data_IF_936208971259
#
_entry.id   IF_936208971259
#
_cell.length_a   1.000
_cell.length_b   1.000
_cell.length_c   1.000
_cell.angle_alpha   90.00
_cell.angle_beta   90.00
_cell.angle_gamma   90.00
#
_symmetry.space_group_name_H-M   'P 1'
#
loop_
_entity.id
_entity.type
_entity.pdbx_description
1 polymer ?
#
# COMPACT_ATOMS: atom_id res chain seq x y z
N UNK A 1 14.22 2.04 -10.89
CA UNK A 1 12.95 2.80 -10.87
C UNK A 1 12.07 1.89 -10.12
N UNK A 2 11.76 0.92 -10.07
CA UNK A 2 10.42 -0.16 -9.02
C UNK A 2 11.31 -0.26 -7.96
N UNK A 3 12.32 -0.31 -7.67
CA UNK A 3 12.73 -0.35 -6.26
C UNK A 3 12.24 0.65 -5.08
N UNK A 4 12.24 1.76 -5.00
CA UNK A 4 11.95 2.64 -4.64
C UNK A 4 10.12 2.43 -4.76
N UNK A 5 9.49 2.17 -5.74
CA UNK A 5 7.94 1.71 -5.54
C UNK A 5 7.62 0.81 -5.00
N UNK A 6 8.40 -0.35 -4.78
CA UNK A 6 8.28 -1.33 -3.75
C UNK A 6 8.50 -0.87 -2.17
N UNK A 7 9.58 -0.32 -1.73
CA UNK A 7 9.68 0.01 -0.70
C UNK A 7 8.64 1.54 0.10
N UNK A 8 8.00 2.19 -1.20
CA UNK A 8 6.93 2.77 -0.82
C UNK A 8 5.80 1.82 -0.31
N UNK A 9 5.54 0.84 -1.68
CA UNK A 9 3.95 0.34 -1.46
C UNK A 9 4.36 -1.27 0.15
N UNK A 10 5.41 -0.94 0.41
CA UNK A 10 6.05 -2.24 1.56
C UNK A 10 5.39 -0.72 3.26
N UNK A 11 5.96 0.13 2.99
CA UNK A 11 5.80 1.41 4.24
C UNK A 11 4.20 1.15 3.89
N UNK A 12 3.80 1.39 2.71
CA UNK A 12 2.06 1.41 2.55
C UNK A 12 1.13 0.27 3.23
N UNK A 13 1.41 -0.96 2.76
CA UNK A 13 1.17 -1.74 3.54
C UNK A 13 1.32 -2.08 5.31
N UNK A 14 2.26 -1.90 5.62
CA UNK A 14 2.58 -1.64 7.06
C UNK A 14 1.80 -0.62 7.94
N UNK A 15 1.59 0.42 7.54
CA UNK A 15 1.16 2.05 7.65
C UNK A 15 -0.82 1.21 7.81
N UNK A 16 -1.19 0.40 6.74
CA UNK A 16 -2.35 -0.09 6.21
C UNK A 16 -2.93 -1.18 7.66
N UNK A 17 -2.01 -1.67 8.17
CA UNK A 17 -2.24 -2.90 8.89
C UNK A 17 -2.35 -2.15 10.09
N UNK A 18 -1.36 -1.00 10.84
CA UNK A 18 -1.43 -0.13 12.16
C UNK A 18 -2.61 0.62 11.76
N UNK A 19 -3.33 1.02 10.93
CA UNK A 19 -4.32 1.96 11.14
C UNK A 19 -5.62 1.05 11.33
N UNK A 20 -5.84 -0.24 10.66
CA UNK A 20 -6.56 -1.30 11.07
C UNK A 20 -6.67 -1.97 12.61
N UNK A 21 -5.09 -1.95 12.84
CA UNK A 21 -5.38 -2.53 14.46
C UNK A 21 -5.69 -1.03 15.42
N UNK A 22 -5.80 0.47 14.61
CA UNK A 22 -5.88 1.55 15.89
C UNK A 22 -7.83 1.90 15.72
N UNK A 23 -8.16 1.24 14.73
CA UNK A 23 -9.80 1.57 14.06
C UNK A 23 -10.67 2.01 14.94
N UNK A 24 -10.07 1.91 16.61
CA UNK A 24 -11.30 2.40 17.08
C UNK A 24 -10.66 4.09 17.76
N UNK A 25 -9.79 4.64 16.56
CA UNK A 25 -9.84 5.80 17.03
C UNK A 25 -9.92 6.19 16.00
N UNK A 26 -10.80 7.29 15.84
CA UNK A 26 -11.50 7.92 14.63
C UNK A 26 -10.59 8.39 13.27
N UNK A 27 -9.59 9.35 13.90
CA UNK A 27 -8.46 9.61 13.38
C UNK A 27 -7.71 8.41 12.44
N UNK A 28 -7.58 7.19 13.15
CA UNK A 28 -7.24 5.82 12.00
C UNK A 28 -8.11 5.30 11.26
N UNK A 29 -9.24 5.99 11.41
CA UNK A 29 -10.48 5.61 10.25
C UNK A 29 -10.32 6.35 8.69
N UNK A 30 -9.36 7.70 9.08
CA UNK A 30 -9.57 8.68 7.81
C UNK A 30 -8.22 8.32 7.24
N UNK A 31 -7.04 8.07 8.31
CA UNK A 31 -6.17 7.62 7.98
C UNK A 31 -5.77 5.80 6.99
N UNK A 32 -6.67 5.03 7.50
CA UNK A 32 -6.98 3.92 7.02
C UNK A 32 -7.64 3.83 5.72
N UNK A 33 -8.58 4.82 5.73
CA UNK A 33 -9.03 5.36 3.90
C UNK A 33 -8.26 5.88 2.88
N UNK A 34 -7.46 7.12 3.98
CA UNK A 34 -6.26 7.35 2.80
C UNK A 34 -5.47 6.58 2.22
N UNK A 35 -5.11 5.43 3.19
CA UNK A 35 -3.73 4.69 2.84
C UNK A 35 -4.62 3.55 1.87
N UNK A 36 -5.65 3.21 2.03
CA UNK A 36 -6.11 2.40 1.40
C UNK A 36 -6.83 2.58 -0.06
N UNK A 37 -6.86 4.33 -0.45
CA UNK A 37 -6.79 4.86 -1.42
C UNK A 37 -5.55 4.91 -2.43
N UNK A 38 -4.88 4.77 -1.76
CA UNK A 38 -3.11 4.88 -2.40
C UNK A 38 -2.69 3.36 -2.56
N UNK A 39 -3.22 2.61 -1.86
CA UNK A 39 -2.77 0.80 -1.78
C UNK A 39 -3.25 0.54 -3.23
N UNK A 40 -4.40 1.05 -3.59
CA UNK A 40 -5.37 0.72 -4.60
C UNK A 40 -5.14 1.45 -5.89
N UNK A 41 -4.42 2.69 -5.78
CA UNK A 41 -4.14 3.02 -6.74
C UNK A 41 -2.59 2.55 -7.49
N UNK A 42 -1.42 2.73 -6.34
CA UNK A 42 -0.64 1.86 -6.56
C UNK A 42 -0.56 0.32 -6.99
N UNK A 43 -1.22 -0.21 -6.87
CA UNK A 43 -2.18 -1.51 -7.47
C UNK A 43 -2.54 -1.35 -8.94
N UNK A 44 -3.35 -0.42 -9.22
CA UNK A 44 -3.70 -0.30 -10.59
C UNK A 44 -2.14 0.18 -11.25
N UNK A 45 -1.19 1.23 -10.65
CA UNK A 45 -0.22 1.53 -11.35
C UNK A 45 0.62 -0.04 -11.92
N UNK A 46 0.79 -0.50 -11.13
CA UNK A 46 1.13 -1.78 -11.17
C UNK A 46 0.90 -3.08 -12.27
N UNK A 47 -0.51 -2.98 -12.32
CA UNK A 47 -1.45 -3.99 -13.23
C UNK A 47 -1.10 -3.20 -14.43
N UNK A 48 -0.60 -1.84 -14.82
CA UNK A 48 -0.68 -0.82 -16.17
C UNK A 48 0.82 -1.03 -16.54
N UNK A 49 1.50 -1.47 -15.28
CA UNK A 49 2.81 -1.88 -16.08
C UNK A 49 3.12 -3.44 -16.65
N UNK A 50 2.34 -4.29 -16.44
CA UNK A 50 1.97 -5.31 -16.18
C UNK A 50 2.63 -6.31 -15.64
N UNK A 51 2.42 -5.83 -14.03
CA UNK A 51 3.12 -6.61 -12.88
C UNK A 51 2.28 -6.64 -11.73
N UNK A 52 2.48 -6.86 -10.74
CA UNK A 52 1.69 -6.94 -9.18
C UNK A 52 2.57 -6.90 -7.89
N UNK A 53 2.43 -6.40 -6.90
CA UNK A 53 3.04 -6.03 -5.78
C UNK A 53 3.81 -7.91 -5.93
N UNK A 54 3.03 -8.79 -5.51
CA UNK A 54 3.93 -10.07 -5.48
C UNK A 54 5.17 -10.39 -6.07
N UNK A 55 4.78 -10.33 -7.32
CA UNK A 55 5.53 -10.39 -8.82
C UNK A 55 6.42 -9.62 -9.39
N UNK A 56 6.60 -7.95 -8.88
CA UNK A 56 7.75 -7.14 -9.10
C UNK A 56 8.23 -6.69 -7.89
N UNK A 57 7.59 -6.68 -6.63
CA UNK A 57 8.27 -6.25 -5.29
C UNK A 57 8.27 -6.92 -4.28
N UNK A 58 7.95 -8.22 -4.30
CA UNK A 58 8.11 -9.45 -3.19
C UNK A 58 9.39 -10.72 -3.97
N UNK A 59 9.43 -10.92 -5.12
CA UNK A 59 10.67 -11.69 -5.87
C UNK A 59 11.55 -10.49 -5.86
N UNK A 60 12.58 -11.08 -4.54
CA UNK A 60 13.87 -10.91 -4.66
C UNK A 60 14.45 -12.67 -5.42
#
# INVERSE_FOLDING_TARGET
MIAKACDYSKGLKQLKHLSEQNLHLAEAKDELQFISSLDIGFNQSLQDLGTTYETGCVKK
#
